data_IF_164990494244
#
_entry.id   IF_164990494244
#
_cell.length_a   1.000
_cell.length_b   1.000
_cell.length_c   1.000
_cell.angle_alpha   90.00
_cell.angle_beta   90.00
_cell.angle_gamma   90.00
#
_symmetry.space_group_name_H-M   'P 1'
#
loop_
_entity.id
_entity.type
_entity.pdbx_description
1 polymer ?
#
# COMPACT_ATOMS: atom_id res chain seq x y z
N UNK A 1 14.10 -20.31 56.51
CA UNK A 1 13.39 -19.12 55.75
C UNK A 1 14.22 -19.46 54.49
N UNK A 2 13.41 -19.85 52.98
CA UNK A 2 14.02 -19.96 52.05
C UNK A 2 13.50 -18.29 51.65
N UNK A 3 14.57 -17.89 50.50
CA UNK A 3 14.37 -16.43 50.01
C UNK A 3 14.16 -17.03 48.30
N UNK A 4 12.69 -16.77 47.76
CA UNK A 4 12.57 -16.77 46.59
C UNK A 4 12.94 -15.70 46.28
N UNK A 5 13.74 -15.42 44.86
CA UNK A 5 14.08 -14.56 44.04
C UNK A 5 12.73 -14.37 43.00
N UNK A 6 12.28 -13.07 42.76
CA UNK A 6 11.30 -13.07 42.14
C UNK A 6 11.82 -13.56 40.37
N UNK A 7 11.17 -14.09 39.85
CA UNK A 7 11.34 -14.42 38.22
C UNK A 7 11.42 -13.05 37.52
N UNK A 8 12.50 -13.02 36.42
CA UNK A 8 12.72 -11.86 35.46
C UNK A 8 11.35 -12.03 34.82
N UNK A 9 10.19 -11.55 34.61
CA UNK A 9 9.22 -11.61 33.64
C UNK A 9 9.72 -11.11 32.22
N UNK A 10 10.49 -11.93 31.23
CA UNK A 10 10.44 -11.97 29.88
C UNK A 10 9.45 -10.71 29.54
N UNK A 11 9.78 -9.59 29.09
CA UNK A 11 8.85 -9.14 28.67
C UNK A 11 8.73 -9.53 27.29
N UNK A 12 7.80 -9.27 26.37
CA UNK A 12 7.10 -9.96 24.93
C UNK A 12 8.61 -8.92 24.13
N UNK A 13 9.31 -9.50 23.55
CA UNK A 13 10.43 -8.79 22.18
C UNK A 13 9.63 -7.51 21.71
N UNK A 14 10.16 -6.84 21.15
CA UNK A 14 9.23 -5.54 20.78
C UNK A 14 9.51 -6.26 18.87
N UNK A 15 7.51 -6.29 18.62
CA UNK A 15 7.43 -6.65 17.38
C UNK A 15 8.09 -5.45 16.26
N UNK A 16 9.35 -5.66 15.79
CA UNK A 16 10.09 -4.69 15.03
C UNK A 16 9.69 -5.85 13.67
N UNK A 17 9.08 -6.12 13.21
CA UNK A 17 8.34 -6.33 11.86
C UNK A 17 7.28 -5.68 11.33
N UNK A 18 7.33 -5.86 10.22
CA UNK A 18 5.79 -5.15 9.55
C UNK A 18 4.31 -6.42 9.78
N UNK A 19 3.38 -6.00 9.73
CA UNK A 19 2.51 -6.71 10.28
C UNK A 19 2.34 -7.61 9.47
N UNK A 20 1.82 -8.88 9.79
CA UNK A 20 1.75 -10.49 8.86
C UNK A 20 0.10 -9.62 8.20
N UNK A 21 -0.55 -9.13 8.57
CA UNK A 21 -1.45 -8.34 7.45
C UNK A 21 -1.08 -7.33 6.37
N UNK A 22 -0.08 -6.70 6.83
CA UNK A 22 0.43 -5.53 5.74
C UNK A 22 1.32 -6.59 4.91
N UNK A 23 2.08 -7.80 5.55
CA UNK A 23 3.27 -8.55 4.21
C UNK A 23 2.06 -9.32 3.45
N UNK A 24 1.14 -9.90 3.78
CA UNK A 24 -0.26 -10.69 2.74
C UNK A 24 -0.30 -10.05 1.88
N UNK A 25 -1.75 -8.67 2.49
CA UNK A 25 -1.67 -8.08 1.21
C UNK A 25 -0.89 -7.32 0.52
N UNK A 26 0.53 -7.12 0.40
CA UNK A 26 1.35 -6.63 -0.26
C UNK A 26 1.96 -7.98 -1.02
N UNK A 27 2.41 -9.08 -0.08
CA UNK A 27 2.87 -10.85 -1.47
C UNK A 27 1.54 -10.75 -2.66
N UNK A 28 -0.35 -10.47 -2.37
CA UNK A 28 -1.26 -10.41 -2.39
C UNK A 28 -0.79 -9.66 -3.75
N UNK A 29 -0.70 -8.30 -3.60
CA UNK A 29 -0.73 -7.37 -4.60
C UNK A 29 0.39 -7.12 -5.43
N UNK A 30 1.91 -7.69 -5.28
CA UNK A 30 2.81 -7.42 -5.82
C UNK A 30 2.78 -8.86 -7.03
N UNK A 31 2.46 -10.36 -6.39
CA UNK A 31 2.63 -11.45 -6.91
C UNK A 31 1.33 -12.13 -7.42
N UNK A 32 -0.10 -11.86 -7.32
CA UNK A 32 -1.02 -12.28 -6.76
C UNK A 32 -2.41 -11.98 -7.71
N UNK A 33 -2.07 -10.65 -7.86
CA UNK A 33 -3.15 -9.65 -8.60
C UNK A 33 -3.66 -10.26 -9.65
N UNK A 34 -5.25 -9.59 -9.62
CA UNK A 34 -5.73 -9.69 -10.94
C UNK A 34 -6.29 -11.56 -11.30
N UNK A 35 -5.87 -11.92 -9.93
CA UNK A 35 -6.13 -13.74 -9.94
C UNK A 35 -7.14 -14.19 -9.41
N UNK A 36 -8.22 -14.62 -10.26
CA UNK A 36 -9.33 -15.24 -9.46
C UNK A 36 -9.32 -16.62 -8.60
N UNK A 37 -7.83 -17.25 -9.41
CA UNK A 37 -7.92 -18.17 -8.64
C UNK A 37 -7.80 -18.12 -6.96
N UNK A 38 -8.14 -18.75 -5.82
CA UNK A 38 -7.93 -18.56 -4.76
C UNK A 38 -6.28 -19.34 -4.06
N UNK A 39 -5.73 -18.94 -3.65
CA UNK A 39 -4.42 -19.66 -2.79
C UNK A 39 -4.81 -20.58 -1.66
N UNK A 40 -4.40 -21.55 -1.47
CA UNK A 40 -4.57 -22.34 -0.69
C UNK A 40 -3.54 -21.71 0.85
N UNK A 41 -4.63 -22.18 1.88
CA UNK A 41 -3.67 -21.32 3.17
C UNK A 41 -2.77 -21.89 3.43
N UNK A 42 -1.78 -23.27 2.97
CA UNK A 42 -1.32 -23.70 3.69
C UNK A 42 -0.11 -23.00 2.71
N UNK A 43 -0.19 -22.64 1.33
CA UNK A 43 1.09 -21.80 0.68
C UNK A 43 1.27 -20.21 0.74
N UNK A 44 -0.16 -19.77 1.75
CA UNK A 44 -0.23 -18.34 2.27
C UNK A 44 0.83 -18.58 3.63
N UNK A 45 0.55 -19.22 4.01
CA UNK A 45 1.27 -19.59 5.64
C UNK A 45 2.76 -20.02 5.56
N UNK A 46 3.30 -20.70 4.20
CA UNK A 46 4.42 -20.86 3.83
C UNK A 46 5.21 -19.31 3.36
N UNK A 47 4.38 -18.57 2.54
CA UNK A 47 5.13 -17.42 2.04
C UNK A 47 5.42 -16.19 3.32
N UNK A 48 4.70 -16.32 4.38
CA UNK A 48 4.49 -15.81 5.65
C UNK A 48 5.86 -16.24 6.25
N UNK A 49 6.02 -17.69 6.42
CA UNK A 49 7.09 -18.01 7.13
C UNK A 49 8.37 -17.59 6.33
N UNK A 50 8.75 -16.95 5.43
CA UNK A 50 9.91 -16.34 4.65
C UNK A 50 10.22 -15.26 5.75
N UNK A 51 9.08 -14.42 5.92
CA UNK A 51 9.62 -13.25 6.92
C UNK A 51 9.43 -13.75 8.66
N UNK A 52 9.75 -14.91 8.62
CA UNK A 52 9.79 -15.52 10.20
C UNK A 52 8.57 -15.56 10.96
N UNK A 53 7.66 -15.43 10.16
CA UNK A 53 6.08 -15.30 10.91
C UNK A 53 5.63 -16.93 11.15
N UNK A 54 5.02 -16.76 12.50
CA UNK A 54 4.88 -18.20 13.29
C UNK A 54 3.37 -18.81 12.23
N UNK A 55 3.15 -20.14 12.38
CA UNK A 55 1.95 -20.31 11.45
C UNK A 55 0.83 -19.94 12.10
N UNK A 56 0.51 -19.60 13.44
CA UNK A 56 -0.43 -19.50 14.16
C UNK A 56 -0.63 -17.88 14.15
N UNK A 57 0.33 -17.01 13.29
CA UNK A 57 0.17 -15.30 13.50
C UNK A 57 -0.17 -15.08 12.05
N UNK A 58 -0.13 -15.82 11.25
CA UNK A 58 0.02 -16.26 9.84
C UNK A 58 -1.28 -16.58 9.49
N UNK A 59 -2.02 -17.66 10.00
CA UNK A 59 -3.03 -18.13 10.37
C UNK A 59 -4.27 -17.05 10.90
N UNK A 60 -3.84 -16.36 12.16
CA UNK A 60 -4.33 -15.25 12.75
C UNK A 60 -5.02 -14.21 11.49
N UNK A 61 -3.67 -14.08 11.17
CA UNK A 61 -3.42 -12.81 9.87
C UNK A 61 -4.46 -12.88 8.90
N UNK A 62 -4.50 -14.37 8.29
CA UNK A 62 -5.58 -14.11 7.14
C UNK A 62 -7.07 -14.45 7.45
N UNK A 63 -7.35 -15.13 8.38
CA UNK A 63 -8.66 -14.96 9.45
C UNK A 63 -9.25 -13.52 9.60
N UNK A 64 -8.14 -12.58 9.94
CA UNK A 64 -8.56 -11.11 10.39
C UNK A 64 -8.74 -10.39 9.03
N UNK A 65 -7.73 -11.10 8.08
CA UNK A 65 -7.92 -10.20 6.70
C UNK A 65 -9.54 -10.37 6.16
N UNK A 66 -9.81 -12.04 6.30
CA UNK A 66 -11.40 -12.42 5.75
C UNK A 66 -12.13 -11.83 6.30
N UNK A 67 -12.59 -11.43 7.84
CA UNK A 67 -13.15 -10.63 8.42
C UNK A 67 -13.57 -9.39 7.93
N UNK A 68 -12.15 -8.57 7.56
CA UNK A 68 -12.23 -7.12 7.01
C UNK A 68 -12.64 -7.25 5.59
N UNK A 69 -13.06 -8.41 4.85
CA UNK A 69 -13.57 -8.90 3.57
C UNK A 69 -12.09 -8.23 2.55
N UNK A 70 -11.23 -8.14 3.15
CA UNK A 70 -9.96 -7.64 2.23
C UNK A 70 -9.34 -8.64 1.54
N UNK A 71 -9.97 -10.07 2.00
CA UNK A 71 -9.53 -11.16 1.14
C UNK A 71 -10.84 -12.00 1.05
N UNK A 72 -10.98 -13.11 0.32
CA UNK A 72 -12.33 -13.93 0.47
C UNK A 72 -11.83 -15.24 0.47
N UNK A 73 -12.08 -16.03 2.03
CA UNK A 73 -12.21 -17.29 2.09
C UNK A 73 -13.29 -18.15 0.88
N UNK A 74 -12.67 -19.36 0.49
CA UNK A 74 -13.29 -20.80 -0.19
C UNK A 74 -12.72 -21.84 0.40
N UNK A 75 -13.77 -22.54 0.45
CA UNK A 75 -13.30 -24.03 0.38
C UNK A 75 -13.47 -24.91 -0.52
N UNK A 76 -12.21 -25.31 -1.10
CA UNK A 76 -12.41 -26.34 -2.40
C UNK A 76 -11.49 -27.81 -1.91
N UNK A 77 -12.95 -28.78 -1.65
CA UNK A 77 -12.74 -29.74 -1.28
C UNK A 77 -12.90 -30.05 0.65
N UNK A 78 -10.98 -30.09 0.14
CA UNK A 78 -10.72 -30.15 2.20
C UNK A 78 -10.11 -28.80 2.77
N UNK A 79 -9.77 -28.28 1.27
CA UNK A 79 -9.13 -27.37 1.63
C UNK A 79 -9.00 -25.77 1.55
N UNK A 80 -9.02 -25.31 2.75
CA UNK A 80 -9.29 -23.50 3.01
C UNK A 80 -8.62 -23.36 2.06
N UNK A 81 -8.74 -21.96 1.34
CA UNK A 81 -8.57 -21.09 0.09
C UNK A 81 -8.89 -19.65 0.44
N UNK A 82 -7.91 -18.77 0.01
CA UNK A 82 -8.06 -17.59 -0.28
C UNK A 82 -7.57 -16.68 -1.24
N UNK A 83 -8.75 -15.92 -2.21
CA UNK A 83 -8.69 -15.10 -3.36
C UNK A 83 -8.95 -13.51 -2.89
N UNK A 84 -8.93 -12.84 -4.47
CA UNK A 84 -9.29 -11.35 -4.06
C UNK A 84 -10.75 -11.12 -4.10
N UNK A 85 -11.29 -10.31 -3.56
CA UNK A 85 -12.46 -9.98 -2.75
C UNK A 85 -13.68 -10.13 -4.03
N UNK A 86 -14.68 -10.00 -4.37
CA UNK A 86 -15.41 -10.27 -5.11
C UNK A 86 -15.64 -8.35 -6.05
N UNK A 87 -15.25 -7.50 -5.04
CA UNK A 87 -15.27 -6.29 -5.44
C UNK A 87 -13.88 -5.70 -5.51
N UNK A 88 -13.55 -4.24 -6.17
CA UNK A 88 -12.62 -3.60 -6.24
C UNK A 88 -10.66 -4.05 -6.94
N UNK A 89 -10.62 -4.47 -8.05
CA UNK A 89 -10.27 -4.49 -8.57
C UNK A 89 -9.51 -3.27 -9.27
N UNK A 90 -10.45 -2.18 -9.51
CA UNK A 90 -9.92 -1.07 -9.43
C UNK A 90 -9.90 -0.10 -8.44
N UNK A 91 -9.88 -0.18 -7.38
CA UNK A 91 -9.17 0.46 -6.29
C UNK A 91 -7.89 -0.37 -6.07
N UNK A 92 -7.75 -1.57 -5.96
CA UNK A 92 -6.26 -2.14 -5.84
C UNK A 92 -5.36 -1.61 -6.66
N UNK A 93 -6.15 -1.15 -8.23
CA UNK A 93 -5.21 -0.61 -9.26
C UNK A 93 -4.85 1.25 -9.42
N UNK A 94 -5.64 1.80 -8.63
CA UNK A 94 -5.85 3.02 -8.36
C UNK A 94 -4.68 2.92 -7.01
N UNK A 95 -4.96 2.29 -5.99
CA UNK A 95 -3.94 1.97 -4.96
C UNK A 95 -2.52 2.01 -5.15
N UNK A 96 -2.60 0.73 -6.26
CA UNK A 96 -1.28 0.40 -6.67
C UNK A 96 -0.49 1.63 -7.83
N UNK A 97 -1.30 2.43 -8.52
CA UNK A 97 -0.85 3.64 -9.62
C UNK A 97 -0.27 4.85 -8.49
N UNK A 98 -1.08 5.08 -7.38
CA UNK A 98 -0.78 5.80 -6.43
C UNK A 98 0.73 5.62 -5.91
N UNK A 99 0.50 4.63 -5.69
CA UNK A 99 2.25 3.85 -4.76
C UNK A 99 3.12 3.97 -5.87
N UNK A 100 2.50 4.04 -6.75
CA UNK A 100 4.11 4.01 -7.86
C UNK A 100 3.61 5.10 -8.84
N UNK A 101 3.07 6.26 -8.90
CA UNK A 101 2.90 6.97 -9.15
C UNK A 101 4.44 7.65 -9.35
N UNK A 102 4.78 8.41 -10.43
CA UNK A 102 5.38 9.67 -10.65
C UNK A 102 5.46 10.59 -9.55
N UNK A 103 5.71 10.59 -8.41
CA UNK A 103 5.76 12.49 -8.13
C UNK A 103 6.17 13.29 -9.06
N UNK A 104 5.14 14.11 -9.23
CA UNK A 104 5.27 15.38 -10.07
C UNK A 104 6.27 15.40 -11.42
N UNK A 105 5.98 15.23 -12.48
CA UNK A 105 6.45 15.86 -13.65
C UNK A 105 6.40 16.95 -14.22
N UNK A 106 4.80 17.52 -12.99
CA UNK A 106 4.30 18.34 -13.98
C UNK A 106 4.69 19.85 -12.84
N UNK A 107 5.14 20.86 -13.56
CA UNK A 107 5.86 21.85 -12.86
C UNK A 107 5.08 22.60 -11.66
N UNK A 108 5.56 23.34 -10.82
CA UNK A 108 4.21 24.15 -9.68
C UNK A 108 3.85 24.85 -10.63
N UNK A 109 2.92 25.48 -10.59
CA UNK A 109 2.02 27.07 -11.43
C UNK A 109 2.19 28.04 -9.89
N UNK A 110 2.87 27.99 -9.75
CA UNK A 110 3.24 28.74 -8.29
C UNK A 110 1.72 29.35 -7.35
N UNK A 111 0.76 28.72 -7.44
CA UNK A 111 -0.54 28.89 -7.06
C UNK A 111 -1.06 27.87 -5.84
N UNK A 112 -1.90 28.45 -5.03
CA UNK A 112 -2.14 27.49 -3.93
C UNK A 112 -3.67 27.23 -4.12
N UNK A 113 -4.21 26.26 -3.69
CA UNK A 113 -5.66 25.79 -3.85
C UNK A 113 -6.03 26.22 -2.11
N UNK A 114 -6.57 26.86 -1.85
CA UNK A 114 -6.99 27.55 -0.57
C UNK A 114 -7.92 27.50 0.12
N UNK A 115 -8.67 27.02 0.97
CA UNK A 115 -9.74 26.58 1.47
C UNK A 115 -9.68 27.80 2.68
N UNK A 116 -11.25 28.41 2.43
CA UNK A 116 -11.12 29.31 3.73
C UNK A 116 -13.23 28.89 4.18
N UNK A 117 -12.94 29.13 5.37
CA UNK A 117 -14.49 28.49 5.85
C UNK A 117 -14.40 29.00 7.45
N UNK A 118 -15.92 29.28 7.90
CA UNK A 118 -16.17 29.48 9.09
C UNK A 118 -17.48 28.32 9.54
N UNK A 119 -17.19 27.88 10.42
CA UNK A 119 -18.00 26.91 11.48
C UNK A 119 -18.52 27.62 12.80
N UNK A 120 -19.56 27.55 13.70
CA UNK A 120 -20.00 27.92 14.37
C UNK A 120 -19.17 27.29 15.54
N UNK A 121 -18.80 28.21 16.65
CA UNK A 121 -17.36 28.25 17.42
C UNK A 121 -17.90 26.86 18.04
N UNK A 122 -19.33 26.61 18.53
CA UNK A 122 -19.46 25.64 19.57
C UNK A 122 -20.07 24.31 18.86
N UNK A 123 -19.73 24.37 17.36
CA UNK A 123 -19.42 22.58 16.92
C UNK A 123 -18.22 22.61 16.19
N UNK A 124 -17.63 21.83 17.40
CA UNK A 124 -16.10 21.50 17.54
C UNK A 124 -16.11 19.87 16.61
N UNK A 125 -17.07 19.34 16.85
CA UNK A 125 -16.84 18.37 15.94
C UNK A 125 -16.97 18.29 14.44
N UNK A 126 -18.03 18.86 13.86
CA UNK A 126 -17.60 19.13 12.72
C UNK A 126 -16.48 20.06 12.28
N UNK A 127 -15.64 21.14 13.20
CA UNK A 127 -14.72 21.54 12.62
C UNK A 127 -13.67 20.45 12.49
N UNK A 128 -13.92 19.61 13.66
CA UNK A 128 -12.57 18.86 13.68
C UNK A 128 -12.74 17.74 12.59
N UNK A 129 -13.54 17.14 12.39
CA UNK A 129 -13.78 16.33 10.92
C UNK A 129 -14.00 16.72 9.74
N UNK A 130 -14.32 18.22 9.44
CA UNK A 130 -13.72 19.16 8.32
C UNK A 130 -12.38 19.15 8.44
N UNK A 131 -11.42 19.62 9.35
CA UNK A 131 -9.37 19.73 8.84
C UNK A 131 -9.33 18.01 9.37
N UNK A 132 -10.09 16.86 9.62
CA UNK A 132 -9.55 15.81 9.36
C UNK A 132 -9.12 15.45 8.25
N UNK A 133 -10.71 15.46 7.38
CA UNK A 133 -11.17 15.46 5.97
C UNK A 133 -10.00 16.17 5.15
N UNK A 134 -9.92 17.18 5.38
CA UNK A 134 -9.12 18.07 4.82
C UNK A 134 -7.41 17.84 4.63
N UNK A 135 -6.89 17.65 5.82
CA UNK A 135 -5.42 16.71 6.15
C UNK A 135 -5.52 15.40 5.05
N UNK A 136 -6.64 14.70 5.27
CA UNK A 136 -6.57 13.19 4.33
C UNK A 136 -6.48 13.52 2.90
N UNK A 137 -7.15 14.73 2.48
CA UNK A 137 -6.72 15.70 1.09
C UNK A 137 -5.42 15.74 0.71
N UNK A 138 -4.80 15.63 1.65
CA UNK A 138 -3.09 17.09 1.67
C UNK A 138 -3.13 18.36 2.03
N UNK A 139 -3.94 18.86 2.19
CA UNK A 139 -4.92 20.22 2.91
C UNK A 139 -3.65 20.58 4.35
N UNK A 140 -2.91 21.35 4.57
CA UNK A 140 -2.09 22.06 4.92
C UNK A 140 -2.80 23.83 5.85
N UNK A 141 -2.98 23.38 7.18
CA UNK A 141 -3.19 24.74 7.93
C UNK A 141 -2.30 25.98 7.63
N UNK A 142 -2.97 27.27 7.17
CA UNK A 142 -1.78 28.37 7.14
C UNK A 142 -2.50 29.03 8.64
N UNK A 143 -3.90 29.33 8.39
CA UNK A 143 -4.60 30.03 9.74
C UNK A 143 -5.64 28.60 10.15
N UNK A 144 -6.44 28.96 11.11
CA UNK A 144 -7.46 28.23 11.86
C UNK A 144 -8.44 28.07 10.85
N UNK A 145 -8.55 28.75 10.14
CA UNK A 145 -9.69 29.33 9.30
C UNK A 145 -9.78 29.21 7.61
N UNK A 146 -7.93 28.72 7.54
CA UNK A 146 -7.57 29.37 6.25
C UNK A 146 -6.64 27.46 5.94
N UNK A 147 -6.83 27.18 4.88
CA UNK A 147 -6.10 25.72 4.95
C UNK A 147 -5.47 25.86 3.39
N UNK A 148 -4.49 24.98 3.21
CA UNK A 148 -3.72 25.11 1.68
C UNK A 148 -3.57 23.99 0.88
N UNK A 149 -3.54 23.91 -0.06
CA UNK A 149 -2.20 22.83 -0.97
C UNK A 149 -1.62 23.05 -2.46
N UNK A 150 -0.65 22.38 -2.35
CA UNK A 150 0.37 23.55 -3.44
C UNK A 150 -0.33 22.92 -5.04
N UNK A 151 -1.17 22.28 -5.33
CA UNK A 151 -2.03 21.71 -6.53
C UNK A 151 -3.24 21.77 -6.89
N UNK A 152 -3.99 22.11 -7.69
CA UNK A 152 -5.23 22.65 -8.02
C UNK A 152 -5.96 21.38 -7.81
N UNK A 153 -6.52 21.44 -5.93
CA UNK A 153 -7.75 20.82 -5.64
C UNK A 153 -8.91 20.89 -5.24
N UNK A 154 -9.10 22.07 -6.14
CA UNK A 154 -10.78 22.70 -5.98
C UNK A 154 -11.83 22.21 -6.22
N UNK A 155 -11.79 20.88 -6.85
CA UNK A 155 -12.89 20.51 -6.88
C UNK A 155 -13.08 19.29 -5.67
N UNK A 156 -12.33 18.77 -5.26
CA UNK A 156 -12.14 17.88 -4.14
C UNK A 156 -12.45 18.29 -2.66
N UNK A 157 -11.84 20.21 -2.97
CA UNK A 157 -12.21 20.37 -1.69
C UNK A 157 -13.67 21.01 -1.60
N UNK A 158 -14.26 21.71 -2.65
CA UNK A 158 -15.45 21.89 -2.64
C UNK A 158 -16.37 20.64 -2.53
N UNK A 159 -16.12 19.22 -2.39
CA UNK A 159 -16.91 18.28 -2.30
C UNK A 159 -16.65 17.82 -0.71
N UNK A 160 -15.63 18.41 0.18
CA UNK A 160 -15.69 18.07 1.47
C UNK A 160 -16.56 19.31 1.90
N UNK A 161 -16.20 20.10 1.41
CA UNK A 161 -17.02 21.27 2.13
C UNK A 161 -18.22 21.40 2.10
N UNK A 162 -19.32 20.82 1.21
CA UNK A 162 -20.62 20.21 0.70
C UNK A 162 -20.92 18.82 1.54
N UNK A 163 -19.82 17.86 1.76
CA UNK A 163 -19.88 16.53 2.61
C UNK A 163 -20.28 17.32 3.96
N UNK A 164 -19.47 18.52 4.26
CA UNK A 164 -19.69 18.69 6.03
C UNK A 164 -20.77 19.99 6.19
N UNK A 165 -21.75 20.28 5.14
CA UNK A 165 -22.77 20.85 4.97
C UNK A 165 -22.00 22.77 5.69
N UNK A 166 -20.95 23.47 5.20
CA UNK A 166 -20.47 24.44 5.66
C UNK A 166 -20.84 25.38 4.97
N UNK A 167 -21.95 26.61 5.48
CA UNK A 167 -22.33 27.57 4.75
C UNK A 167 -21.97 28.31 4.76
N UNK A 168 -20.70 28.80 5.24
CA UNK A 168 -19.70 29.82 4.93
C UNK A 168 -18.39 29.59 4.53
N UNK A 169 -17.81 29.28 3.08
CA UNK A 169 -16.25 28.97 2.92
C UNK A 169 -16.78 29.34 1.70
N UNK A 170 -15.34 29.16 1.11
CA UNK A 170 -15.14 29.75 -0.16
C UNK A 170 -13.36 29.07 -0.54
N UNK A 171 -13.38 28.30 -2.25
CA UNK A 171 -12.61 27.28 -2.72
C UNK A 171 -11.50 28.73 -3.45
N UNK A 172 -10.25 28.51 -3.62
CA UNK A 172 -9.65 29.72 -4.31
C UNK A 172 -8.32 29.19 -4.95
N UNK A 173 -8.39 29.59 -6.12
CA UNK A 173 -6.55 29.13 -6.81
C UNK A 173 -5.66 30.13 -6.87
N UNK A 174 -4.66 30.58 -5.92
CA UNK A 174 -4.05 31.87 -6.61
C UNK A 174 -2.66 32.24 -6.15
N UNK A 175 -2.10 32.76 -6.25
CA UNK A 175 -0.80 33.13 -5.52
C UNK A 175 -1.37 34.05 -4.42
N UNK A 176 -0.36 33.56 -3.33
CA UNK A 176 -0.30 33.96 -1.68
C UNK A 176 0.48 35.01 -1.79
N UNK A 177 0.48 36.64 -1.99
CA UNK A 177 1.39 37.59 -1.55
C UNK A 177 1.48 38.18 -0.02
N UNK A 178 2.95 38.22 0.13
CA UNK A 178 3.27 39.09 1.85
C UNK A 178 3.70 37.39 2.35
N UNK A 179 3.57 36.29 2.00
CA UNK A 179 4.21 35.34 2.45
C UNK A 179 4.97 34.52 1.48
N UNK A 180 5.90 34.12 1.66
CA UNK A 180 6.94 33.27 0.98
C UNK A 180 6.63 31.69 0.32
N UNK A 181 6.91 31.19 0.15
CA UNK A 181 6.33 30.15 -0.02
C UNK A 181 7.31 28.53 0.80
N UNK A 182 8.19 29.18 1.14
CA UNK A 182 8.76 28.51 2.43
C UNK A 182 8.14 28.62 3.67
N UNK A 183 7.83 30.06 4.21
CA UNK A 183 6.94 30.76 5.17
C UNK A 183 5.46 29.74 5.23
N UNK A 184 4.93 29.39 3.86
CA UNK A 184 3.71 28.50 4.14
C UNK A 184 4.06 27.24 4.36
N UNK A 185 5.11 26.69 3.91
CA UNK A 185 5.24 25.07 4.24
C UNK A 185 5.22 24.81 5.40
N UNK A 186 6.65 25.97 6.11
CA UNK A 186 6.72 25.32 7.32
C UNK A 186 5.76 25.82 8.03
N UNK A 187 4.95 26.30 8.11
CA UNK A 187 3.01 26.80 8.69
C UNK A 187 2.53 25.58 8.68
N UNK A 188 1.79 25.00 7.70
CA UNK A 188 1.42 24.55 7.29
C UNK A 188 1.60 22.96 7.03
N UNK A 189 2.73 22.36 7.02
CA UNK A 189 2.96 21.02 6.82
C UNK A 189 4.12 20.67 7.72
N UNK A 190 4.13 19.71 8.77
CA UNK A 190 4.94 18.90 9.55
C UNK A 190 5.98 17.97 8.37
N UNK A 191 7.01 18.41 7.68
CA UNK A 191 7.96 18.24 6.92
C UNK A 191 8.67 16.80 7.88
N UNK A 192 8.94 16.74 9.42
CA UNK A 192 10.08 16.17 10.07
C UNK A 192 10.19 14.72 10.00
N UNK A 193 8.66 14.00 9.93
CA UNK A 193 7.91 12.97 9.94
C UNK A 193 8.83 11.98 8.39
N UNK A 194 8.26 13.00 7.54
CA UNK A 194 8.16 11.84 6.23
C UNK A 194 10.07 12.36 5.68
N UNK A 195 10.47 13.21 6.21
CA UNK A 195 12.04 13.43 5.89
C UNK A 195 12.64 12.26 6.75
N UNK A 196 12.78 12.06 7.80
CA UNK A 196 13.08 11.09 9.02
C UNK A 196 13.11 9.50 8.02
N UNK A 197 11.34 9.34 7.64
CA UNK A 197 11.60 8.00 7.44
C UNK A 197 12.18 8.02 5.98
N UNK A 198 12.34 8.98 5.30
CA UNK A 198 13.10 8.86 3.68
C UNK A 198 14.40 8.71 3.76
N UNK A 199 15.36 9.40 4.70
CA UNK A 199 16.81 9.53 5.37
C UNK A 199 16.87 7.85 6.06
N UNK A 200 16.32 7.24 6.92
CA UNK A 200 16.17 5.77 7.26
C UNK A 200 16.00 4.70 6.67
N UNK A 201 14.96 5.19 5.26
CA UNK A 201 14.67 4.00 4.12
C UNK A 201 16.02 4.12 3.36
N UNK A 202 16.70 5.15 2.93
CA UNK A 202 18.26 5.57 2.03
C UNK A 202 19.06 4.43 2.68
N UNK A 203 19.16 4.71 4.32
CA UNK A 203 20.02 4.05 5.07
C UNK A 203 20.11 2.68 5.18
N UNK A 204 18.79 2.38 4.84
CA UNK A 204 18.42 0.68 5.40
C UNK A 204 18.84 0.15 3.77
N UNK A 205 18.32 0.70 2.43
CA UNK A 205 18.28 -0.29 1.43
C UNK A 205 19.18 0.53 0.57
N UNK A 206 19.76 1.67 0.53
CA UNK A 206 21.82 1.54 -0.40
C UNK A 206 22.17 0.93 -0.27
N UNK A 207 22.70 0.35 0.98
CA UNK A 207 23.82 -1.04 1.02
C UNK A 207 23.14 -2.45 0.41
N UNK A 208 21.53 -2.53 0.40
CA UNK A 208 21.06 -3.53 -0.36
C UNK A 208 21.00 -3.78 -1.98
N UNK A 209 20.99 -2.03 -1.95
CA UNK A 209 20.76 -2.02 -4.01
C UNK A 209 22.39 -2.22 -4.23
N UNK A 210 23.39 -1.71 -3.62
CA UNK A 210 25.01 -2.27 -3.97
C UNK A 210 25.13 -3.53 -4.27
N UNK A 211 24.47 -3.93 -3.53
CA UNK A 211 24.96 -5.93 -2.92
C UNK A 211 23.59 -6.08 -4.33
N UNK A 212 22.53 -5.75 -4.52
CA UNK A 212 22.11 -6.52 -5.71
C UNK A 212 22.80 -5.97 -6.87
N UNK A 213 23.29 -4.89 -7.51
CA UNK A 213 23.84 -4.95 -8.35
C UNK A 213 25.07 -5.59 -8.78
N UNK A 214 25.71 -6.18 -7.43
CA UNK A 214 27.00 -7.22 -7.14
C UNK A 214 26.13 -8.75 -7.39
N UNK A 215 24.86 -8.69 -7.33
CA UNK A 215 24.44 -10.25 -7.55
C UNK A 215 24.47 -11.06 -6.57
N UNK A 216 24.49 -10.28 -5.04
CA UNK A 216 24.91 -10.98 -4.39
C UNK A 216 23.44 -11.51 -3.55
N UNK A 217 21.89 -11.57 -3.78
CA UNK A 217 21.11 -11.30 -3.76
C UNK A 217 20.45 -12.70 -3.68
N UNK A 218 20.28 -13.49 -2.80
CA UNK A 218 19.84 -14.72 -2.86
C UNK A 218 17.79 -14.81 -3.13
N UNK A 219 17.21 -15.80 -3.86
CA UNK A 219 16.02 -15.34 -4.17
C UNK A 219 14.77 -15.69 -2.91
N UNK A 220 15.05 -15.74 -1.37
CA UNK A 220 14.47 -15.83 -0.40
C UNK A 220 14.73 -14.38 -0.10
N UNK A 221 16.01 -13.81 -0.12
CA UNK A 221 15.87 -12.48 0.65
C UNK A 221 15.60 -11.61 -1.01
N UNK A 222 15.37 -11.43 -1.95
CA UNK A 222 15.14 -10.55 -2.91
C UNK A 222 13.19 -10.64 -2.69
N UNK A 223 12.50 -11.96 -2.50
CA UNK A 223 10.89 -11.75 -2.06
C UNK A 223 10.75 -11.03 -0.90
N UNK A 224 12.11 -11.23 0.37
CA UNK A 224 11.84 -10.33 1.48
C UNK A 224 12.31 -8.83 1.72
N UNK A 225 13.20 -8.61 0.83
CA UNK A 225 13.65 -7.14 0.92
C UNK A 225 12.68 -6.36 -0.18
N UNK A 226 11.86 -6.92 -1.46
CA UNK A 226 11.16 -6.11 -1.94
C UNK A 226 9.61 -6.23 -0.77
N UNK A 227 9.61 -7.11 -0.39
CA UNK A 227 7.86 -6.73 -0.01
C UNK A 227 8.03 -5.90 1.78
N UNK A 228 9.00 -6.16 1.78
CA UNK A 228 9.51 -5.34 3.33
C UNK A 228 9.67 -3.95 3.15
N UNK A 229 10.40 -3.45 1.69
CA UNK A 229 10.47 -2.27 1.08
C UNK A 229 9.17 -1.89 0.68
N UNK A 230 8.36 -2.35 0.11
CA UNK A 230 7.00 -1.74 0.28
C UNK A 230 6.48 -1.72 0.96
N UNK A 231 6.45 -1.75 2.11
CA UNK A 231 5.66 -1.82 3.50
C UNK A 231 6.08 -0.71 4.27
N UNK A 232 7.68 -0.59 4.46
CA UNK A 232 8.14 1.18 4.40
C UNK A 232 7.49 2.05 3.42
N UNK A 233 7.99 1.94 2.55
CA UNK A 233 7.84 2.93 1.58
C UNK A 233 6.87 3.97 1.73
N UNK A 234 5.64 2.77 2.04
CA UNK A 234 4.06 3.32 2.38
C UNK A 234 4.32 4.01 3.70
N UNK A 235 5.06 3.36 4.78
CA UNK A 235 4.22 4.41 5.48
C UNK A 235 5.63 6.19 5.72
N UNK A 236 6.43 5.73 4.60
CA UNK A 236 6.69 7.12 4.02
C UNK A 236 5.76 8.34 3.55
N UNK A 237 5.27 7.56 2.49
CA UNK A 237 4.22 8.39 1.63
C UNK A 237 3.17 8.82 2.59
N UNK A 238 2.50 8.43 3.63
CA UNK A 238 1.25 8.28 4.71
C UNK A 238 1.50 9.59 5.45
N UNK A 239 2.41 10.27 5.56
CA UNK A 239 3.24 11.43 6.51
C UNK A 239 3.61 11.89 5.40
N UNK A 240 4.34 11.96 4.11
CA UNK A 240 4.60 12.62 3.00
C UNK A 240 3.07 13.77 2.73
N UNK A 241 3.33 15.07 2.50
CA UNK A 241 2.29 16.19 2.43
C UNK A 241 2.44 16.35 0.78
N UNK A 242 3.41 15.48 -0.05
CA UNK A 242 4.01 15.51 -1.55
C UNK A 242 4.13 17.02 -2.75
N UNK A 243 4.71 17.63 -1.33
CA UNK A 243 4.39 18.98 -1.97
C UNK A 243 5.64 19.17 -3.33
N UNK A 244 5.45 20.36 -4.26
CA UNK A 244 5.98 20.08 -5.52
C UNK A 244 7.59 20.29 -5.24
N UNK A 245 8.25 19.87 -6.08
CA UNK A 245 9.84 19.69 -5.95
C UNK A 245 10.53 21.38 -5.53
N UNK A 246 9.65 22.93 -6.41
CA UNK A 246 10.06 24.34 -5.65
C UNK A 246 9.94 24.28 -4.71
N UNK A 247 9.23 23.65 -4.06
CA UNK A 247 8.70 24.06 -2.41
C UNK A 247 9.39 23.26 -1.10
N UNK A 248 10.01 21.91 -2.05
CA UNK A 248 10.47 21.07 -0.74
C UNK A 248 11.92 22.00 -0.49
N UNK A 249 12.33 21.18 1.16
CA UNK A 249 13.65 21.84 1.41
C UNK A 249 14.91 21.73 0.62
N UNK A 250 15.64 22.29 0.63
CA UNK A 250 17.26 21.91 -0.04
C UNK A 250 17.48 20.34 0.41
N UNK A 251 18.05 19.86 -0.70
CA UNK A 251 18.33 18.30 -0.15
C UNK A 251 17.42 17.83 0.10
N UNK A 252 15.89 17.95 -0.11
CA UNK A 252 15.06 16.83 0.73
C UNK A 252 14.90 15.53 -0.19
N UNK A 253 15.46 14.56 0.78
CA UNK A 253 15.51 13.22 0.51
C UNK A 253 14.73 11.88 -0.50
N UNK A 254 13.17 12.26 -0.51
CA UNK A 254 12.56 11.83 -1.33
C UNK A 254 12.70 11.37 -2.94
N UNK A 255 13.62 12.21 -4.14
CA UNK A 255 13.89 11.63 -5.21
C UNK A 255 14.86 10.41 -5.00
N UNK A 256 15.75 10.45 -3.99
CA UNK A 256 17.40 9.75 -3.86
C UNK A 256 16.54 8.46 -3.11
N UNK A 257 15.19 8.25 -2.32
CA UNK A 257 14.56 7.22 -1.73
C UNK A 257 13.43 6.85 -2.75
N UNK A 258 13.33 7.37 -3.34
CA UNK A 258 12.57 6.90 -5.08
C UNK A 258 12.76 5.91 -5.98
N UNK A 259 14.42 7.18 -5.92
CA UNK A 259 15.07 6.37 -6.72
C UNK A 259 15.87 4.68 -6.64
N UNK A 260 16.10 4.55 -5.06
CA UNK A 260 16.83 3.37 -4.42
C UNK A 260 15.27 2.26 -4.42
N UNK A 261 13.91 2.71 -4.55
CA UNK A 261 13.31 2.12 -4.46
C UNK A 261 12.83 2.09 -5.67
N UNK A 262 12.98 2.79 -6.77
CA UNK A 262 12.67 2.01 -7.73
C UNK A 262 13.36 0.76 -8.63
N UNK A 263 14.76 1.11 -8.06
CA UNK A 263 16.23 0.23 -9.02
C UNK A 263 15.61 -0.79 -8.14
N UNK A 264 15.44 -0.92 -6.73
CA UNK A 264 15.38 -2.81 -5.68
C UNK A 264 14.17 -2.71 -6.61
N UNK A 265 12.89 -2.55 -6.33
CA UNK A 265 11.89 -2.65 -6.41
C UNK A 265 11.86 -3.97 -8.10
N UNK A 266 12.32 -2.91 -9.21
CA UNK A 266 12.24 -3.35 -10.57
C UNK A 266 12.96 -4.63 -10.72
N UNK A 267 13.98 -4.47 -10.42
CA UNK A 267 15.49 -5.29 -10.66
C UNK A 267 15.59 -6.62 -9.71
N UNK A 268 15.23 -6.64 -8.56
CA UNK A 268 14.59 -7.72 -7.60
C UNK A 268 13.17 -8.68 -8.01
N UNK A 269 12.52 -7.66 -8.77
CA UNK A 269 11.54 -8.35 -9.65
C UNK A 269 11.58 -9.65 -9.79
N UNK A 270 12.02 -10.36 -11.10
CA UNK A 270 11.75 -11.80 -11.03
C UNK A 270 12.76 -12.68 -10.55
N UNK A 271 13.48 -12.14 -9.52
CA UNK A 271 13.96 -13.09 -8.27
C UNK A 271 13.50 -13.56 -7.44
N UNK A 272 12.46 -12.42 -6.71
CA UNK A 272 11.32 -12.82 -6.11
C UNK A 272 10.28 -13.18 -6.45
N UNK A 273 9.79 -12.56 -7.64
CA UNK A 273 8.84 -13.88 -8.18
C UNK A 273 8.73 -15.13 -8.26
N UNK A 274 10.02 -15.73 -8.59
CA UNK A 274 10.82 -16.81 -8.67
C UNK A 274 11.22 -17.98 -7.43
N UNK A 275 11.19 -17.16 -5.91
CA UNK A 275 10.54 -17.42 -4.81
C UNK A 275 9.51 -17.68 -4.72
N UNK A 276 8.53 -16.83 -4.90
CA UNK A 276 7.16 -16.92 -4.84
C UNK A 276 6.63 -18.10 -5.16
N UNK A 277 6.95 -18.77 -6.97
CA UNK A 277 6.33 -19.34 -7.07
C UNK A 277 7.32 -21.13 -6.56
N UNK A 278 7.83 -21.08 -6.27
CA UNK A 278 8.94 -22.26 -5.31
C UNK A 278 7.82 -22.20 -3.96
N UNK A 279 7.67 -21.59 -3.78
CA UNK A 279 6.45 -21.67 -2.11
C UNK A 279 5.40 -22.15 -2.86
N UNK A 280 4.83 -21.74 -3.40
CA UNK A 280 3.66 -21.73 -4.15
C UNK A 280 3.84 -23.01 -4.64
N UNK A 281 4.58 -23.70 -5.16
CA UNK A 281 4.72 -24.84 -6.07
C UNK A 281 4.83 -26.05 -4.92
N UNK A 282 5.19 -26.13 -3.63
CA UNK A 282 5.18 -26.85 -2.50
C UNK A 282 3.77 -27.16 -1.86
N UNK A 283 2.26 -26.59 -2.55
CA UNK A 283 1.47 -27.11 -2.64
C UNK A 283 0.84 -27.81 -3.34
N UNK A 284 0.53 -26.06 -5.04
CA UNK A 284 0.05 -26.39 -5.99
C UNK A 284 1.01 -26.05 -7.00
N UNK A 285 2.05 -26.80 -8.00
CA UNK A 285 2.35 -26.51 -9.04
C UNK A 285 1.47 -25.82 -10.24
N UNK A 286 0.64 -25.65 -10.37
CA UNK A 286 -0.34 -25.13 -11.60
C UNK A 286 -0.61 -23.66 -10.86
N UNK A 287 -0.39 -23.58 -9.77
CA UNK A 287 -0.96 -21.94 -9.07
C UNK A 287 0.25 -21.70 -9.00
N UNK A 288 1.28 -22.41 -8.95
CA UNK A 288 2.86 -21.51 -9.22
C UNK A 288 3.07 -20.51 -10.52
N UNK A 289 2.47 -21.42 -11.63
CA UNK A 289 3.06 -21.10 -12.50
C UNK A 289 2.11 -19.55 -12.88
N UNK A 290 1.14 -19.40 -12.34
CA UNK A 290 -0.22 -18.08 -12.48
C UNK A 290 0.25 -17.26 -11.32
N UNK A 291 1.48 -16.97 -10.66
CA UNK A 291 2.32 -15.68 -10.21
C UNK A 291 3.26 -15.67 -10.89
N UNK A 292 3.25 -13.87 -10.74
CA UNK A 292 4.02 -12.59 -12.18
C UNK A 292 4.55 -12.00 -10.87
N UNK A 293 5.12 -10.63 -11.79
CA UNK A 293 5.73 -9.44 -10.89
C UNK A 293 4.56 -8.45 -11.42
N UNK A 294 5.21 -7.08 -10.89
CA UNK A 294 5.31 -6.05 -11.53
C UNK A 294 6.14 -5.42 -11.35
N UNK A 295 6.49 -4.28 -11.66
CA UNK A 295 7.51 -3.22 -12.37
C UNK A 295 6.82 -1.98 -12.17
N UNK A 296 7.89 -0.57 -11.69
CA UNK A 296 6.81 0.41 -11.61
C UNK A 296 6.46 0.98 -12.98
N UNK A 297 6.89 0.54 -14.04
CA UNK A 297 6.61 0.71 -15.53
C UNK A 297 5.13 0.04 -15.45
N UNK A 298 5.14 -0.95 -15.56
CA UNK A 298 4.15 -2.35 -15.33
C UNK A 298 3.30 -1.70 -14.72
N UNK A 299 3.36 -0.99 -13.56
CA UNK A 299 1.72 -0.34 -12.72
C UNK A 299 1.35 0.89 -13.02
N UNK A 300 2.18 1.34 -13.87
CA UNK A 300 1.91 2.68 -14.67
C UNK A 300 1.20 2.87 -15.82
N UNK A 301 1.51 1.41 -16.51
CA UNK A 301 0.17 0.89 -17.96
C UNK A 301 -0.47 0.53 -17.83
N UNK A 302 -0.79 0.19 -16.46
CA UNK A 302 -2.10 -0.80 -16.12
C UNK A 302 -3.46 0.07 -16.68
N UNK A 303 -4.25 -0.79 -16.94
CA UNK A 303 -5.36 -0.13 -17.26
C UNK A 303 -6.21 -0.02 -16.28
N UNK A 304 -7.15 1.11 -16.12
CA UNK A 304 -8.13 1.54 -15.03
C UNK A 304 -8.88 0.23 -14.65
N UNK A 305 -9.28 -0.79 -15.57
CA UNK A 305 -10.36 -1.66 -15.11
C UNK A 305 -9.33 -3.26 -14.92
N UNK A 306 -7.86 -2.77 -14.52
CA UNK A 306 -7.39 -3.72 -14.01
C UNK A 306 -7.28 -4.96 -14.79
N UNK A 307 -7.39 -4.92 -16.35
CA UNK A 307 -7.57 -6.66 -17.00
C UNK A 307 -6.69 -5.79 -17.89
N UNK A 308 -5.10 -6.71 -17.71
CA UNK A 308 -4.02 -7.16 -18.61
C UNK A 308 -4.94 -7.11 -19.58
N UNK A 309 -4.13 -7.05 -20.89
CA UNK A 309 -4.60 -7.95 -22.11
C UNK A 309 -3.81 -9.58 -21.67
N UNK A 310 -5.16 -10.32 -21.61
CA UNK A 310 -4.69 -11.91 -21.37
C UNK A 310 -3.95 -12.40 -21.90
N UNK A 311 -2.37 -12.63 -21.01
CA UNK A 311 -1.13 -13.75 -22.11
C UNK A 311 -1.95 -14.98 -22.38
N UNK A 312 -1.43 -15.23 -23.79
CA UNK A 312 -2.37 -16.71 -23.85
C UNK A 312 -2.74 -16.99 -22.53
N UNK A 313 -3.85 -18.19 -22.52
CA UNK A 313 -4.86 -19.07 -21.51
C UNK A 313 -3.82 -20.08 -21.10
N UNK A 314 -3.42 -20.01 -19.80
CA UNK A 314 -2.77 -21.19 -19.43
C UNK A 314 -3.32 -21.99 -19.25
N UNK A 315 -2.59 -23.82 -19.72
CA UNK A 315 -3.51 -25.19 -19.30
C UNK A 315 -3.95 -24.91 -18.03
N UNK A 316 -3.48 -24.59 -16.91
CA UNK A 316 -3.55 -24.91 -15.80
C UNK A 316 -4.73 -23.69 -15.70
N UNK A 317 -5.53 -22.56 -16.04
CA UNK A 317 -6.55 -21.57 -16.06
C UNK A 317 -7.49 -22.07 -17.00
N UNK A 318 -7.15 -22.78 -18.16
CA UNK A 318 -8.34 -23.81 -18.93
C UNK A 318 -8.81 -24.81 -17.61
N UNK A 319 -7.77 -25.66 -17.03
CA UNK A 319 -8.15 -26.76 -16.36
C UNK A 319 -9.31 -26.30 -14.85
N UNK A 320 -8.87 -25.50 -14.55
CA UNK A 320 -9.22 -24.98 -13.40
C UNK A 320 -10.97 -23.99 -13.82
N UNK A 321 -10.86 -23.26 -14.78
CA UNK A 321 -12.54 -23.20 -15.47
C UNK A 321 -13.60 -24.49 -15.52
N UNK A 322 -12.69 -25.07 -16.43
CA UNK A 322 -13.18 -26.69 -16.92
C UNK A 322 -13.32 -27.02 -15.06
N UNK A 323 -12.80 -27.18 -14.12
CA UNK A 323 -13.03 -27.74 -12.70
C UNK A 323 -14.71 -26.73 -11.96
N UNK A 324 -14.48 -26.06 -12.11
CA UNK A 324 -15.10 -24.58 -12.14
C UNK A 324 -16.45 -24.63 -12.43
N UNK A 325 -16.55 -24.91 -13.82
CA UNK A 325 -17.87 -25.14 -14.48
C UNK A 325 -18.38 -26.49 -14.17
N UNK A 326 -17.45 -27.46 -14.20
CA UNK A 326 -18.30 -28.60 -13.49
C UNK A 326 -18.72 -28.86 -12.17
N UNK A 327 -18.38 -27.75 -11.28
CA UNK A 327 -18.80 -27.67 -10.09
C UNK A 327 -20.04 -27.12 -9.74
N UNK A 328 -20.06 -25.70 -10.75
CA UNK A 328 -21.43 -25.26 -11.10
C UNK A 328 -22.47 -26.23 -11.86
N UNK A 329 -22.43 -26.98 -12.56
CA UNK A 329 -23.13 -27.96 -13.07
C UNK A 329 -23.60 -29.31 -12.28
N UNK A 330 -23.30 -29.60 -11.22
CA UNK A 330 -24.15 -30.46 -10.26
C UNK A 330 -25.16 -30.31 -9.70
N UNK A 331 -26.13 -30.68 -10.38
CA UNK A 331 -27.60 -30.42 -10.39
C UNK A 331 -27.52 -31.12 -8.68
N UNK A 332 -29.18 -30.08 -7.60
CA UNK A 332 -28.95 -30.22 -6.18
C UNK A 332 -29.35 -31.82 -5.68
N UNK A 333 -29.31 -32.45 -4.91
CA UNK A 333 -29.70 -33.79 -5.11
C UNK A 333 -31.04 -33.70 -4.32
N UNK A 334 -32.10 -34.01 -5.37
CA UNK A 334 -33.71 -34.14 -5.09
C UNK A 334 -33.72 -34.83 -3.52
N UNK A 335 -34.02 -33.75 -2.55
CA UNK A 335 -34.76 -34.94 -1.62
C UNK A 335 -35.61 -35.27 -1.61
N UNK A 336 -35.99 -36.60 -1.18
CA UNK A 336 -36.92 -37.52 -1.61
C UNK A 336 -36.98 -38.66 -0.19
#
# INVERSE_FOLDING_TARGET
>A
MAGTEPESASFPRPRRGPEPQRLLTILLGDYWYWRPEPLPSRALVALLAEFEITTVSARAALRRLAERGLVRRTQIGRTTSYGAPTRSTEEIVTRLKELFAADDEEPWDRRWTGVAFSVPEDDRDSRRNLRDDLRLLGFGPVFDALWVHARDRRREAAAVLDRHHVSTSGVFHTEIEGMPGEDIVARAFDLAPAEHRYRRFIEIYEPIRQRMHGGEIAPREALRVRTEMSARWRQAELVDPRLPRELAPAAWPRDAARDCFVDIYDTLGPLAAGRFRQVVAETDTGLAELATFHTFLSVRDLPADGVPPRAEETAHERATRDRNARALRRPGRDDN
#
